data_IF_943783892314
#
_entry.id   IF_943783892314
#
_cell.length_a   1.000
_cell.length_b   1.000
_cell.length_c   1.000
_cell.angle_alpha   90.00
_cell.angle_beta   90.00
_cell.angle_gamma   90.00
#
_symmetry.space_group_name_H-M   'P 1'
#
loop_
_entity.id
_entity.type
_entity.pdbx_description
1 polymer ?
#
# COMPACT_ATOMS: atom_id res chain seq x y z
N UNK A 1 12.87 -69.29 13.81
CA UNK A 1 13.16 -67.88 13.22
C UNK A 1 12.70 -67.37 12.22
N UNK A 2 11.81 -66.54 12.39
CA UNK A 2 10.99 -66.10 11.27
C UNK A 2 11.59 -64.88 10.16
N UNK A 3 11.90 -65.06 9.22
CA UNK A 3 12.52 -65.04 8.05
C UNK A 3 12.18 -63.05 7.87
N UNK A 4 12.85 -62.10 8.22
CA UNK A 4 12.78 -60.67 7.63
C UNK A 4 12.99 -60.07 6.88
N UNK A 5 11.94 -59.65 5.82
CA UNK A 5 12.56 -58.98 4.55
C UNK A 5 13.33 -57.58 4.58
N UNK A 6 14.38 -58.11 4.03
CA UNK A 6 15.56 -56.46 3.75
C UNK A 6 15.54 -55.84 3.07
N UNK A 7 15.15 -54.26 2.95
CA UNK A 7 14.92 -53.22 1.69
C UNK A 7 16.46 -53.87 0.97
N UNK A 8 16.11 -53.74 -0.61
CA UNK A 8 17.49 -53.99 -1.05
C UNK A 8 18.58 -52.55 -1.22
N UNK A 9 17.54 -51.94 -1.26
CA UNK A 9 18.19 -49.80 -1.21
C UNK A 9 18.58 -49.85 -0.02
N UNK A 10 18.10 -49.66 1.24
CA UNK A 10 18.73 -48.95 2.24
C UNK A 10 19.10 -50.21 3.12
N UNK A 11 19.11 -51.37 3.43
CA UNK A 11 19.57 -52.90 3.45
C UNK A 11 18.69 -52.48 5.24
N UNK A 12 17.82 -51.53 5.64
CA UNK A 12 16.54 -51.43 6.92
C UNK A 12 15.38 -52.60 6.65
N UNK A 13 15.59 -53.44 7.43
CA UNK A 13 14.36 -54.22 8.06
C UNK A 13 13.23 -53.89 7.78
N UNK A 14 12.48 -54.62 6.88
CA UNK A 14 10.92 -54.26 6.56
C UNK A 14 9.65 -55.50 7.43
N UNK A 15 8.97 -54.80 7.53
CA UNK A 15 7.75 -55.64 8.64
C UNK A 15 7.63 -56.95 7.21
N UNK A 16 6.78 -57.84 7.22
CA UNK A 16 6.12 -58.78 6.16
C UNK A 16 4.85 -58.27 5.72
N UNK A 17 4.83 -57.73 5.08
CA UNK A 17 3.04 -57.07 4.27
C UNK A 17 3.38 -55.72 3.91
N UNK A 18 4.74 -54.79 4.13
CA UNK A 18 4.91 -53.84 3.45
C UNK A 18 5.35 -53.65 1.99
N UNK A 19 4.47 -53.09 1.65
CA UNK A 19 5.06 -52.88 -0.23
C UNK A 19 5.91 -51.79 -0.44
N UNK A 20 6.18 -50.69 0.15
CA UNK A 20 7.97 -50.17 0.28
C UNK A 20 8.29 -50.08 2.24
N UNK A 21 9.55 -49.54 1.63
CA UNK A 21 10.29 -49.27 2.37
C UNK A 21 10.45 -48.33 3.12
N UNK A 22 9.85 -48.24 4.68
CA UNK A 22 9.48 -47.08 5.79
C UNK A 22 10.81 -46.11 5.48
N UNK A 23 12.20 -46.17 5.61
CA UNK A 23 13.39 -45.52 5.81
C UNK A 23 13.53 -44.54 4.17
N UNK A 24 13.71 -45.56 3.01
CA UNK A 24 13.80 -44.81 1.74
C UNK A 24 12.77 -44.67 0.42
N UNK A 25 11.28 -45.01 1.52
CA UNK A 25 10.54 -44.66 0.42
C UNK A 25 10.35 -45.92 -0.59
N UNK A 26 11.63 -46.67 -1.01
CA UNK A 26 11.22 -47.86 -2.40
C UNK A 26 10.36 -48.89 -2.17
N UNK A 27 9.67 -49.07 -3.46
CA UNK A 27 8.51 -49.96 -3.74
C UNK A 27 9.39 -51.27 -3.79
N UNK A 28 8.96 -52.27 -2.61
CA UNK A 28 9.53 -53.89 -2.86
C UNK A 28 8.83 -54.39 -3.79
N UNK A 29 9.07 -54.30 -4.56
CA UNK A 29 8.55 -55.25 -6.22
C UNK A 29 8.87 -56.63 -5.96
N UNK A 30 9.01 -57.29 -5.39
CA UNK A 30 9.46 -58.87 -5.34
C UNK A 30 9.37 -59.56 -4.24
N UNK A 31 9.18 -60.82 -4.12
CA UNK A 31 8.44 -61.58 -3.38
C UNK A 31 6.98 -62.10 -2.71
N UNK A 32 5.98 -61.64 -2.97
CA UNK A 32 4.82 -62.90 -3.34
C UNK A 32 3.85 -63.43 -4.24
N UNK A 33 5.41 -64.53 -5.01
CA UNK A 33 5.07 -65.45 -5.99
C UNK A 33 5.23 -66.51 -4.61
N UNK A 34 3.56 -66.55 -3.99
CA UNK A 34 3.42 -67.90 -4.03
C UNK A 34 1.93 -68.44 -4.33
N UNK A 35 1.57 -69.12 -5.55
CA UNK A 35 0.36 -69.70 -5.81
C UNK A 35 0.81 -69.66 -7.66
N UNK A 36 0.99 -71.06 -7.81
CA UNK A 36 1.21 -71.31 -9.47
C UNK A 36 -0.19 -71.09 -9.60
N UNK A 37 -0.20 -70.13 -11.30
CA UNK A 37 -1.18 -70.74 -12.34
C UNK A 37 -0.69 -69.93 -13.74
N UNK A 38 -0.35 -70.69 -14.30
CA UNK A 38 0.04 -70.68 -15.58
C UNK A 38 -0.92 -70.00 -16.46
N UNK A 39 -0.20 -69.62 -17.65
CA UNK A 39 -0.64 -68.20 -18.57
C UNK A 39 -1.25 -68.28 -19.80
N UNK A 40 -2.21 -66.72 -19.71
CA UNK A 40 -2.21 -66.40 -21.30
C UNK A 40 -1.68 -65.23 -21.52
N UNK A 41 -1.09 -65.31 -22.84
CA UNK A 41 -0.73 -64.08 -24.02
C UNK A 41 -1.44 -63.09 -24.14
N UNK A 42 -1.33 -61.82 -24.76
CA UNK A 42 -1.29 -61.03 -25.97
C UNK A 42 -1.26 -59.59 -25.61
N UNK A 43 -0.26 -58.98 -26.31
CA UNK A 43 0.21 -58.03 -27.20
C UNK A 43 -0.58 -56.20 -26.80
N UNK A 44 0.62 -55.70 -26.22
CA UNK A 44 1.04 -54.39 -26.37
C UNK A 44 0.55 -53.99 -28.15
N UNK A 45 0.88 -52.72 -28.75
CA UNK A 45 0.25 -51.43 -28.16
C UNK A 45 -0.12 -50.44 -29.14
N UNK A 46 -0.78 -49.34 -28.59
CA UNK A 46 -1.62 -48.32 -30.02
C UNK A 46 -1.01 -47.61 -31.16
N UNK A 47 -1.82 -47.33 -31.21
CA UNK A 47 -1.13 -45.77 -31.66
C UNK A 47 -2.58 -44.50 -31.08
N UNK A 48 -2.29 -43.20 -30.74
CA UNK A 48 -2.95 -42.70 -30.51
C UNK A 48 -3.69 -41.47 -31.60
N UNK A 49 -4.98 -40.91 -31.45
CA UNK A 49 -5.72 -39.95 -31.96
C UNK A 49 -5.75 -38.77 -31.63
N UNK A 50 -4.43 -37.65 -31.65
CA UNK A 50 -4.26 -36.57 -31.26
C UNK A 50 -4.55 -35.49 -32.30
N UNK A 51 -5.00 -35.89 -33.46
CA UNK A 51 -5.26 -34.87 -34.55
C UNK A 51 -5.93 -33.85 -34.57
N UNK A 52 -7.09 -34.05 -33.66
CA UNK A 52 -8.36 -33.26 -34.24
C UNK A 52 -8.61 -32.21 -33.43
N UNK A 53 -7.94 -31.72 -32.23
CA UNK A 53 -7.95 -30.83 -31.69
C UNK A 53 -7.53 -29.00 -31.94
N UNK A 54 -6.45 -29.40 -32.73
CA UNK A 54 -5.51 -28.37 -33.06
C UNK A 54 -6.00 -27.66 -34.81
N UNK A 55 -7.15 -27.70 -34.97
CA UNK A 55 -7.61 -27.16 -36.37
C UNK A 55 -8.82 -25.92 -35.97
N UNK A 56 -9.40 -25.80 -34.59
CA UNK A 56 -10.65 -25.02 -34.48
C UNK A 56 -9.88 -23.66 -33.79
N UNK A 57 -8.58 -23.79 -33.45
CA UNK A 57 -7.52 -22.60 -32.64
C UNK A 57 -7.25 -21.26 -34.09
N UNK A 58 -6.88 -22.30 -34.85
CA UNK A 58 -6.48 -21.28 -35.97
C UNK A 58 -7.12 -20.75 -36.74
N UNK A 59 -8.64 -21.23 -37.03
CA UNK A 59 -9.83 -20.36 -37.55
C UNK A 59 -10.51 -18.88 -36.82
N UNK A 60 -10.18 -19.29 -35.54
CA UNK A 60 -10.51 -18.12 -34.69
C UNK A 60 -9.87 -16.79 -34.82
N UNK A 61 -8.48 -16.86 -34.96
CA UNK A 61 -7.45 -15.06 -34.97
C UNK A 61 -7.61 -14.81 -36.02
N UNK A 62 -7.85 -15.30 -37.32
CA UNK A 62 -8.50 -14.43 -38.39
C UNK A 62 -9.67 -13.91 -38.23
N UNK A 63 -11.19 -14.62 -37.70
CA UNK A 63 -11.71 -13.92 -37.31
C UNK A 63 -11.96 -12.49 -36.89
N UNK A 64 -10.67 -12.64 -35.55
CA UNK A 64 -10.61 -11.26 -34.56
C UNK A 64 -9.77 -10.37 -35.44
N UNK A 65 -9.01 -10.45 -36.35
CA UNK A 65 -8.28 -9.69 -37.12
C UNK A 65 -9.28 -8.63 -38.19
N UNK A 66 -10.02 -9.57 -39.16
CA UNK A 66 -11.23 -9.45 -39.74
C UNK A 66 -11.99 -7.58 -39.48
N UNK A 67 -12.16 -7.77 -38.17
CA UNK A 67 -13.34 -7.08 -37.20
C UNK A 67 -12.76 -5.65 -37.03
N UNK A 68 -11.47 -5.78 -37.11
CA UNK A 68 -10.75 -3.79 -36.53
C UNK A 68 -10.25 -3.38 -38.02
N UNK A 69 -10.47 -3.73 -39.14
CA UNK A 69 -10.16 -2.89 -40.44
C UNK A 69 -11.15 -2.59 -41.21
N UNK A 70 -12.57 -2.71 -40.87
CA UNK A 70 -13.95 -1.96 -41.59
C UNK A 70 -14.01 -0.99 -40.37
N UNK A 71 -13.36 -0.15 -39.34
CA UNK A 71 -13.80 0.90 -38.44
C UNK A 71 -13.22 2.40 -39.26
N UNK A 72 -12.46 2.13 -39.92
CA UNK A 72 -11.39 3.61 -40.43
C UNK A 72 -11.69 3.95 -41.85
N UNK A 73 -13.30 3.69 -42.51
CA UNK A 73 -14.04 4.61 -43.36
C UNK A 73 -15.16 4.98 -43.20
N UNK A 74 -15.42 6.12 -42.56
CA UNK A 74 -16.52 6.91 -42.29
C UNK A 74 -16.17 8.10 -41.10
N UNK A 75 -15.44 9.53 -42.02
CA UNK A 75 -15.49 10.84 -41.68
C UNK A 75 -14.27 11.65 -41.96
N UNK A 76 -15.17 11.74 -43.51
CA UNK A 76 -15.13 12.64 -44.53
C UNK A 76 -15.28 13.91 -45.76
N UNK A 77 -15.91 14.64 -45.08
CA UNK A 77 -16.32 15.96 -45.82
C UNK A 77 -16.62 16.76 -44.32
N UNK A 78 -15.79 18.22 -45.16
CA UNK A 78 -15.59 19.20 -45.26
C UNK A 78 -14.68 19.87 -45.11
N UNK A 79 -13.52 20.42 -45.86
CA UNK A 79 -13.61 21.78 -45.98
C UNK A 79 -12.13 21.82 -47.12
N UNK A 80 -12.78 22.28 -48.26
CA UNK A 80 -11.88 22.99 -49.59
C UNK A 80 -11.33 23.63 -49.03
N UNK A 81 -9.73 24.46 -48.82
CA UNK A 81 -9.49 25.43 -50.03
C UNK A 81 -8.07 25.65 -50.04
N UNK A 82 -6.78 25.71 -51.48
CA UNK A 82 -6.18 26.34 -51.97
C UNK A 82 -4.72 25.89 -50.93
N UNK A 83 -3.92 24.89 -51.82
CA UNK A 83 -3.02 25.68 -52.58
C UNK A 83 -2.03 26.17 -52.41
N UNK A 84 -0.93 25.58 -51.87
CA UNK A 84 1.13 26.21 -52.71
C UNK A 84 1.78 27.19 -52.45
N UNK A 85 2.68 26.66 -52.22
CA UNK A 85 4.21 27.13 -52.25
C UNK A 85 4.52 28.72 -52.23
N UNK A 86 5.77 29.45 -51.63
CA UNK A 86 7.05 29.82 -52.11
C UNK A 86 7.12 30.41 -51.43
N UNK A 87 8.55 30.77 -50.94
CA UNK A 87 9.57 31.44 -50.01
C UNK A 87 9.52 32.74 -50.68
N UNK A 88 9.76 33.68 -49.05
CA UNK A 88 10.24 34.85 -49.14
C UNK A 88 10.19 35.97 -48.18
N UNK A 89 11.02 36.08 -47.57
CA UNK A 89 11.39 37.61 -46.83
C UNK A 89 10.39 38.04 -45.71
N UNK A 90 11.08 38.40 -43.83
CA UNK A 90 10.47 38.70 -43.71
C UNK A 90 10.21 40.38 -44.11
N UNK A 91 8.49 40.70 -42.97
CA UNK A 91 8.58 42.37 -42.54
C UNK A 91 9.63 42.66 -41.89
N UNK A 92 10.25 44.11 -41.94
CA UNK A 92 10.50 44.64 -40.64
C UNK A 92 9.15 45.03 -39.71
N UNK A 93 9.40 44.84 -38.21
CA UNK A 93 8.31 45.10 -37.53
C UNK A 93 8.90 46.14 -36.96
N UNK A 94 7.92 47.53 -37.79
CA UNK A 94 8.01 48.73 -36.82
C UNK A 94 8.18 48.73 -35.54
N UNK A 95 8.73 50.10 -34.70
CA UNK A 95 9.14 50.14 -33.34
C UNK A 95 7.87 50.53 -33.39
N UNK A 96 6.98 50.01 -31.95
CA UNK A 96 6.06 50.71 -31.81
C UNK A 96 6.67 51.08 -30.44
N UNK A 97 6.57 52.59 -30.55
CA UNK A 97 6.82 53.34 -29.14
C UNK A 97 5.59 53.17 -28.22
N UNK A 98 6.13 52.76 -27.41
CA UNK A 98 5.23 52.47 -25.80
C UNK A 98 5.45 53.67 -24.77
N UNK A 99 4.34 54.13 -25.14
CA UNK A 99 4.59 55.18 -24.09
C UNK A 99 4.33 54.80 -22.70
N UNK A 100 5.40 55.85 -21.49
CA UNK A 100 5.12 55.42 -20.38
C UNK A 100 4.05 56.27 -19.64
N UNK A 101 3.33 55.15 -18.84
CA UNK A 101 2.33 55.50 -18.13
C UNK A 101 3.12 56.20 -16.53
N UNK A 102 3.33 57.59 -16.97
CA UNK A 102 3.51 58.05 -15.75
C UNK A 102 2.73 57.95 -14.13
N UNK A 103 4.33 57.77 -13.15
CA UNK A 103 4.16 57.45 -12.05
C UNK A 103 2.73 58.43 -10.75
N UNK A 104 1.47 57.74 -10.07
CA UNK A 104 1.07 58.15 -9.21
C UNK A 104 0.44 57.58 -8.37
N UNK A 105 1.22 57.32 -7.14
CA UNK A 105 0.47 57.68 -5.99
C UNK A 105 -0.14 56.71 -5.57
N UNK A 106 0.12 55.83 -4.28
CA UNK A 106 -0.42 55.81 -2.64
C UNK A 106 -1.99 55.24 -2.98
N UNK A 107 -2.10 54.27 -2.40
CA UNK A 107 -3.09 53.87 -1.34
C UNK A 107 -2.85 52.48 -0.97
N UNK A 108 -2.06 52.62 0.38
CA UNK A 108 -2.57 51.04 1.38
C UNK A 108 -4.26 50.39 1.47
N UNK A 109 -4.34 49.00 1.06
CA UNK A 109 -5.20 48.82 1.91
C UNK A 109 -4.83 46.89 1.50
N UNK A 110 -5.10 46.40 2.93
CA UNK A 110 -5.02 45.18 3.31
C UNK A 110 -6.79 44.24 2.93
N UNK A 111 -6.22 42.75 3.11
CA UNK A 111 -7.26 42.26 3.24
C UNK A 111 -7.79 41.57 1.91
N UNK A 112 -7.68 40.84 1.44
CA UNK A 112 -8.61 39.60 0.48
C UNK A 112 -8.04 38.18 1.24
N UNK A 113 -7.88 37.66 2.27
CA UNK A 113 -7.27 36.72 2.47
C UNK A 113 -8.50 35.83 3.63
N UNK A 114 -10.02 36.51 3.74
CA UNK A 114 -10.67 35.53 4.37
C UNK A 114 -11.63 35.41 3.00
N UNK A 115 -11.74 35.88 2.04
CA UNK A 115 -12.84 35.16 1.05
C UNK A 115 -12.02 33.52 0.39
N UNK A 116 -11.33 32.88 0.53
CA UNK A 116 -10.42 32.05 0.52
C UNK A 116 -11.14 30.73 1.57
N UNK A 117 -11.16 31.16 2.58
CA UNK A 117 -11.61 29.86 3.28
C UNK A 117 -12.91 29.76 3.45
N UNK A 118 -13.82 30.77 2.95
CA UNK A 118 -14.83 30.71 2.79
C UNK A 118 -15.52 29.68 1.45
N UNK A 119 -14.54 29.58 0.45
CA UNK A 119 -14.77 28.62 -0.43
C UNK A 119 -14.64 27.16 0.00
N UNK A 120 -13.54 26.93 0.91
CA UNK A 120 -12.75 25.76 1.04
C UNK A 120 -14.33 25.35 2.21
N UNK A 121 -14.83 25.76 2.48
CA UNK A 121 -16.07 25.19 3.62
C UNK A 121 -17.37 24.49 3.19
N UNK A 122 -17.74 25.06 2.21
CA UNK A 122 -18.59 24.66 1.25
C UNK A 122 -18.84 23.12 0.66
N UNK A 123 -17.56 22.26 0.76
CA UNK A 123 -17.67 21.70 -0.03
C UNK A 123 -16.95 19.88 0.75
N UNK A 124 -17.02 20.13 1.97
CA UNK A 124 -17.14 18.99 3.50
C UNK A 124 -18.60 19.20 3.68
N UNK A 125 -19.70 19.43 2.98
CA UNK A 125 -20.88 19.29 3.77
C UNK A 125 -22.33 18.24 3.21
N UNK A 126 -21.56 17.84 1.36
CA UNK A 126 -22.14 16.40 1.26
C UNK A 126 -22.03 14.86 1.75
N UNK A 127 -22.68 15.10 2.97
CA UNK A 127 -22.98 13.94 3.48
C UNK A 127 -23.83 13.18 2.44
N UNK A 128 -23.61 12.45 2.07
CA UNK A 128 -24.47 11.33 1.61
C UNK A 128 -25.97 10.80 2.28
N UNK A 129 -26.81 11.45 1.92
CA UNK A 129 -28.08 11.31 1.85
C UNK A 129 -28.60 9.64 1.35
N UNK A 130 -28.19 8.82 2.15
CA UNK A 130 -28.33 7.08 1.81
C UNK A 130 -30.26 7.21 1.55
N UNK A 131 -30.64 7.01 0.61
CA UNK A 131 -32.39 6.64 0.75
C UNK A 131 -33.03 6.11 1.42
N UNK A 132 -33.41 6.11 3.08
CA UNK A 132 -34.17 5.50 3.72
C UNK A 132 -34.92 4.56 2.59
N UNK A 133 -34.90 3.67 3.15
CA UNK A 133 -35.55 1.97 2.31
C UNK A 133 -36.58 2.02 3.95
N UNK A 134 -37.66 2.42 2.89
CA UNK A 134 -39.14 1.63 3.52
C UNK A 134 -39.40 0.83 3.91
N UNK A 135 -39.47 0.18 5.44
CA UNK A 135 -39.64 -1.38 5.68
C UNK A 135 -41.53 -0.98 6.15
N UNK A 136 -41.85 -1.88 5.46
CA UNK A 136 -43.30 -1.65 5.94
C UNK A 136 -44.08 -2.76 7.10
N UNK A 137 -44.14 -2.41 8.12
CA UNK A 137 -44.24 -2.95 9.62
C UNK A 137 -45.56 -2.91 9.54
N UNK A 138 -46.02 -4.47 9.03
CA UNK A 138 -47.28 -5.01 9.13
C UNK A 138 -47.80 -5.60 10.40
N UNK A 139 -48.60 -4.31 11.15
CA UNK A 139 -49.83 -4.85 12.64
C UNK A 139 -50.23 -6.08 12.35
N UNK A 140 -50.30 -7.13 13.51
CA UNK A 140 -50.77 -7.71 13.80
C UNK A 140 -51.60 -7.66 15.69
N UNK A 141 -52.52 -7.09 15.71
CA UNK A 141 -53.34 -6.93 16.85
C UNK A 141 -53.27 -8.19 17.85
N UNK A 142 -52.52 -8.66 18.86
CA UNK A 142 -53.27 -9.27 19.83
C UNK A 142 -53.21 -9.62 21.46
N UNK A 143 -54.76 -9.34 21.94
CA UNK A 143 -54.66 -8.85 23.04
C UNK A 143 -54.45 -9.56 24.39
N UNK A 144 -54.02 -8.63 25.34
CA UNK A 144 -54.32 -9.02 27.18
C UNK A 144 -53.44 -9.98 27.30
N UNK A 145 -53.38 -9.55 29.17
CA UNK A 145 -53.60 -8.47 29.86
C UNK A 145 -52.52 -8.32 31.05
N UNK A 146 -52.70 -7.36 31.54
CA UNK A 146 -52.61 -6.34 33.47
C UNK A 146 -51.85 -7.32 34.21
N UNK A 147 -50.87 -6.88 34.85
CA UNK A 147 -50.74 -7.03 36.30
C UNK A 147 -50.05 -5.59 36.73
N UNK A 148 -51.08 -5.31 37.33
CA UNK A 148 -50.66 -4.14 38.52
C UNK A 148 -49.39 -4.36 39.34
N UNK A 149 -48.85 -3.21 39.48
CA UNK A 149 -47.89 -2.87 40.90
C UNK A 149 -47.38 -1.51 40.50
N UNK A 150 -48.29 -0.90 41.71
CA UNK A 150 -47.62 0.51 42.53
C UNK A 150 -47.24 0.50 43.63
N UNK A 151 -46.51 1.88 43.64
CA UNK A 151 -46.57 2.23 44.91
C UNK A 151 -44.79 1.98 45.28
N UNK A 152 -44.03 3.43 46.42
CA UNK A 152 -44.64 4.63 46.01
C UNK A 152 -43.38 5.73 46.00
N UNK A 153 -43.70 6.90 45.82
CA UNK A 153 -43.02 8.43 46.12
C UNK A 153 -42.75 8.35 47.53
N UNK A 154 -41.07 8.74 48.02
CA UNK A 154 -41.08 8.94 49.45
C UNK A 154 -39.86 9.56 49.56
N UNK A 155 -40.36 11.26 50.04
CA UNK A 155 -39.58 11.91 50.28
C UNK A 155 -38.41 11.78 51.65
N UNK A 156 -37.14 11.90 51.66
CA UNK A 156 -36.49 12.17 52.70
C UNK A 156 -35.06 12.42 52.57
N UNK A 157 -35.38 14.15 52.55
CA UNK A 157 -34.37 14.65 53.74
C UNK A 157 -32.46 14.30 53.57
N UNK A 158 -31.93 14.74 53.24
CA UNK A 158 -30.61 15.70 53.45
C UNK A 158 -30.01 14.84 54.70
N UNK A 159 -28.58 14.10 54.38
CA UNK A 159 -27.90 14.39 56.02
C UNK A 159 -26.34 14.65 54.86
N UNK A 160 -25.37 15.46 54.99
CA UNK A 160 -24.40 15.58 54.69
C UNK A 160 -23.30 14.64 55.73
N UNK A 161 -22.12 13.98 54.72
CA UNK A 161 -20.88 14.14 55.54
C UNK A 161 -19.84 13.33 54.20
N UNK A 162 -18.88 13.48 53.99
CA UNK A 162 -17.86 14.24 53.86
C UNK A 162 -17.02 13.37 52.21
N UNK A 163 -16.35 14.47 51.50
CA UNK A 163 -15.23 14.13 50.43
C UNK A 163 -14.23 13.07 50.93
N UNK A 164 -14.02 12.25 50.24
CA UNK A 164 -12.65 11.54 49.70
C UNK A 164 -13.09 11.43 48.20
N UNK A 165 -11.78 12.68 47.63
CA UNK A 165 -11.77 12.16 46.00
C UNK A 165 -10.67 11.11 46.34
N UNK A 166 -11.05 9.87 45.42
CA UNK A 166 -9.86 9.09 44.92
C UNK A 166 -9.51 9.70 43.58
N UNK A 167 -8.76 10.21 43.58
CA UNK A 167 -7.79 10.39 41.76
C UNK A 167 -7.58 9.21 41.30
N UNK A 168 -7.92 9.00 40.40
CA UNK A 168 -7.84 7.14 39.48
C UNK A 168 -6.61 7.57 38.58
N UNK A 169 -5.29 8.56 39.32
CA UNK A 169 -4.30 8.97 38.20
C UNK A 169 -3.32 7.49 38.52
N UNK A 170 -3.43 6.59 37.30
CA UNK A 170 -2.13 6.42 36.03
C UNK A 170 -0.73 6.51 35.99
N UNK A 171 -0.20 6.74 37.48
CA UNK A 171 1.60 7.12 37.30
C UNK A 171 1.97 6.35 36.89
N UNK A 172 2.21 6.14 35.81
CA UNK A 172 3.69 5.21 35.56
C UNK A 172 4.93 5.77 35.87
N UNK A 173 5.47 5.19 37.20
CA UNK A 173 6.62 4.87 37.76
C UNK A 173 7.86 5.53 37.00
N UNK A 174 8.24 6.16 36.68
CA UNK A 174 9.26 6.41 36.50
C UNK A 174 10.33 5.79 37.69
N UNK A 175 11.45 5.15 37.63
CA UNK A 175 12.39 4.79 38.65
C UNK A 175 13.37 6.22 38.77
N UNK A 176 13.00 6.72 40.35
CA UNK A 176 13.58 7.91 40.30
C UNK A 176 15.22 7.61 40.54
N UNK A 177 15.72 8.24 39.24
CA UNK A 177 17.18 8.57 39.38
C UNK A 177 17.38 9.14 40.00
N UNK A 178 18.24 8.66 40.52
CA UNK A 178 19.16 9.35 42.20
C UNK A 178 20.22 10.47 41.18
N UNK A 179 20.12 11.26 41.79
CA UNK A 179 21.26 12.04 40.66
C UNK A 179 23.07 11.90 41.21
N UNK A 180 23.42 11.55 40.20
CA UNK A 180 24.68 11.23 40.63
C UNK A 180 25.46 12.15 41.03
N UNK A 181 25.71 12.31 42.14
CA UNK A 181 26.91 13.06 43.01
C UNK A 181 28.31 13.19 42.20
N UNK A 182 28.54 14.28 41.94
CA UNK A 182 29.86 14.11 41.02
C UNK A 182 31.18 13.33 41.98
N UNK A 183 31.01 12.80 43.36
CA UNK A 183 32.16 12.71 43.84
C UNK A 183 31.90 11.01 43.33
N UNK A 184 31.37 10.38 42.49
CA UNK A 184 31.26 8.81 41.93
C UNK A 184 31.99 8.99 40.53
N UNK A 185 32.57 10.39 40.25
CA UNK A 185 33.54 10.12 38.72
C UNK A 185 34.98 9.56 39.58
N UNK A 186 35.08 8.26 39.44
CA UNK A 186 36.52 8.21 39.82
C UNK A 186 37.58 8.16 38.48
N UNK A 187 37.86 9.45 38.41
CA UNK A 187 39.47 9.61 37.72
C UNK A 187 40.18 8.44 37.73
N UNK A 188 40.46 8.21 36.96
CA UNK A 188 41.75 6.95 36.11
C UNK A 188 41.49 5.99 36.39
N UNK A 189 41.01 5.21 35.02
CA UNK A 189 41.80 4.16 33.98
C UNK A 189 42.40 4.69 33.00
N UNK A 190 43.56 5.09 32.79
CA UNK A 190 43.99 4.96 31.44
C UNK A 190 43.64 4.34 30.20
N UNK A 191 42.85 4.21 28.69
CA UNK A 191 42.96 3.74 28.29
C UNK A 191 43.48 2.58 28.08
N UNK A 192 43.35 0.88 28.43
CA UNK A 192 44.15 -0.30 28.30
C UNK A 192 43.57 -0.42 26.95
N UNK A 193 44.10 -0.29 25.94
CA UNK A 193 45.01 -0.73 24.42
C UNK A 193 44.27 -2.07 23.95
N UNK A 194 43.09 -1.93 23.87
CA UNK A 194 42.18 -3.33 23.67
C UNK A 194 42.69 -3.62 22.09
N UNK A 195 43.64 -4.75 21.96
CA UNK A 195 44.83 -4.97 20.73
C UNK A 195 43.05 -5.86 19.97
N UNK A 196 43.42 -5.12 18.31
CA UNK A 196 42.31 -5.53 17.79
C UNK A 196 42.10 -6.98 17.65
N UNK A 197 40.67 -7.65 17.37
CA UNK A 197 40.52 -8.92 17.31
C UNK A 197 41.04 -9.96 16.75
N UNK A 198 42.18 -10.72 17.20
CA UNK A 198 42.56 -11.90 15.86
C UNK A 198 41.90 -12.56 15.35
N UNK A 199 41.61 -12.23 14.06
CA UNK A 199 40.56 -13.35 13.15
C UNK A 199 41.18 -14.82 13.39
N UNK A 200 40.88 -15.63 14.40
CA UNK A 200 41.32 -16.53 13.72
C UNK A 200 40.09 -17.64 13.35
N UNK A 201 40.90 -18.48 12.26
CA UNK A 201 39.98 -19.55 11.45
C UNK A 201 39.61 -20.73 11.52
N UNK A 202 39.57 -20.79 12.97
CA UNK A 202 38.74 -22.16 13.32
C UNK A 202 37.38 -22.00 13.33
N UNK A 203 36.49 -22.55 12.79
CA UNK A 203 35.11 -22.46 12.72
C UNK A 203 34.66 -23.25 13.82
N UNK A 204 33.84 -23.09 14.83
CA UNK A 204 33.45 -24.16 15.56
C UNK A 204 32.71 -25.23 14.69
N UNK A 205 32.97 -26.26 15.43
CA UNK A 205 32.05 -27.35 14.25
C UNK A 205 30.47 -27.32 15.55
N UNK A 206 29.48 -26.87 15.30
CA UNK A 206 27.96 -27.00 15.67
C UNK A 206 27.31 -27.90 15.23
N UNK A 207 26.66 -28.98 16.47
CA UNK A 207 26.61 -30.04 16.16
C UNK A 207 24.37 -30.14 15.71
N UNK A 208 24.79 -30.83 14.72
CA UNK A 208 23.54 -30.78 13.85
C UNK A 208 22.18 -31.06 14.37
N UNK A 209 22.06 -31.12 16.05
CA UNK A 209 20.57 -31.38 16.49
C UNK A 209 19.89 -30.19 17.18
N UNK A 210 20.54 -29.08 16.98
CA UNK A 210 19.62 -27.87 17.50
C UNK A 210 19.37 -26.84 16.50
N UNK A 211 20.03 -26.92 14.80
CA UNK A 211 19.53 -26.63 13.88
C UNK A 211 18.20 -26.83 13.06
N UNK A 212 16.96 -27.77 13.32
CA UNK A 212 15.83 -27.74 12.88
C UNK A 212 14.87 -27.42 13.96
N UNK A 213 14.78 -26.36 14.77
CA UNK A 213 13.95 -25.97 15.32
C UNK A 213 13.72 -24.26 15.53
N UNK A 214 14.64 -24.03 14.45
CA UNK A 214 14.70 -22.36 14.21
C UNK A 214 14.91 -21.88 12.49
N UNK A 215 13.70 -23.07 11.79
CA UNK A 215 13.86 -22.58 10.33
C UNK A 215 12.31 -22.14 10.25
N UNK A 216 11.69 -21.43 10.90
CA UNK A 216 10.80 -20.23 9.83
C UNK A 216 11.26 -19.28 10.24
N UNK A 217 11.97 -18.54 9.19
CA UNK A 217 12.25 -17.10 9.49
C UNK A 217 10.71 -16.33 8.78
N UNK A 218 9.75 -16.07 9.75
CA UNK A 218 8.90 -15.16 9.70
C UNK A 218 9.24 -14.29 8.38
N UNK A 219 9.63 -14.12 7.30
CA UNK A 219 10.17 -13.31 6.45
C UNK A 219 8.58 -12.20 6.40
N UNK A 220 8.47 -11.38 7.73
CA UNK A 220 7.47 -10.33 7.29
C UNK A 220 8.59 -9.31 7.21
N UNK A 221 8.46 -8.77 5.95
CA UNK A 221 9.33 -7.33 5.53
C UNK A 221 9.21 -6.83 6.70
N UNK A 222 10.96 -6.75 7.40
CA UNK A 222 11.60 -5.96 7.70
C UNK A 222 11.31 -4.71 7.82
N UNK A 223 10.28 -4.35 8.92
CA UNK A 223 9.73 -3.29 8.75
C UNK A 223 10.48 -1.97 7.73
N UNK A 224 10.36 -1.42 6.57
CA UNK A 224 11.26 -0.45 5.96
C UNK A 224 11.39 0.79 6.92
N UNK A 225 10.87 1.09 7.98
CA UNK A 225 10.94 2.09 8.91
C UNK A 225 13.05 1.70 9.50
N UNK A 226 13.26 1.25 9.82
CA UNK A 226 14.22 0.63 9.89
C UNK A 226 15.17 0.69 9.04
N UNK A 227 15.29 0.44 8.02
CA UNK A 227 16.07 0.58 6.56
C UNK A 227 16.03 1.79 6.60
N UNK A 228 15.02 2.63 6.31
CA UNK A 228 15.20 4.14 6.19
C UNK A 228 15.68 4.94 7.18
N UNK A 229 15.15 4.30 8.69
CA UNK A 229 16.12 5.27 9.72
C UNK A 229 17.59 5.64 9.50
N UNK A 230 18.57 4.59 8.41
CA UNK A 230 20.13 5.13 8.49
C UNK A 230 20.48 5.84 7.15
N UNK A 231 18.93 5.71 6.58
CA UNK A 231 19.15 7.01 5.66
C UNK A 231 19.21 8.51 5.87
N UNK A 232 18.85 8.77 6.92
CA UNK A 232 18.34 10.09 8.08
C UNK A 232 19.53 10.04 9.16
N UNK A 233 20.35 10.16 9.07
CA UNK A 233 21.60 11.01 9.96
C UNK A 233 20.76 11.89 10.81
N UNK A 234 21.14 12.31 11.97
CA UNK A 234 19.66 13.50 12.92
C UNK A 234 20.10 15.03 12.40
N UNK A 235 20.93 14.84 11.50
CA UNK A 235 20.89 16.74 11.03
C UNK A 235 19.92 16.68 10.14
N UNK A 236 19.46 17.63 9.81
CA UNK A 236 17.91 18.25 8.72
C UNK A 236 18.71 18.16 7.60
N UNK A 237 18.95 17.15 7.35
CA UNK A 237 19.60 17.22 5.38
C UNK A 237 18.41 17.54 4.44
N UNK A 238 18.70 18.84 3.87
CA UNK A 238 18.07 19.13 2.87
C UNK A 238 17.65 17.65 1.83
N UNK A 239 16.21 17.60 1.76
CA UNK A 239 15.86 16.24 1.12
C UNK A 239 16.37 16.44 -0.48
N UNK A 240 16.88 15.66 -0.98
CA UNK A 240 17.09 16.21 -2.38
C UNK A 240 15.82 15.58 -3.26
N UNK A 241 15.61 16.46 -4.58
CA UNK A 241 14.00 16.19 -5.37
C UNK A 241 14.64 14.47 -5.80
N UNK A 242 15.77 13.97 -5.52
CA UNK A 242 15.67 12.47 -5.93
C UNK A 242 15.11 12.06 -4.56
N UNK A 243 15.52 12.42 -3.63
CA UNK A 243 15.05 11.76 -2.63
C UNK A 243 13.50 11.64 -2.36
N UNK A 244 12.53 12.55 -2.42
CA UNK A 244 11.29 12.19 -2.54
C UNK A 244 10.69 11.46 -3.92
N UNK A 245 10.93 11.56 -4.73
CA UNK A 245 10.72 10.26 -5.61
C UNK A 245 10.75 9.50 -5.66
N UNK A 246 12.23 9.13 -4.81
CA UNK A 246 12.64 7.80 -4.57
C UNK A 246 11.98 6.77 -3.01
N UNK A 247 12.05 7.81 -2.64
CA UNK A 247 10.72 7.69 -1.40
C UNK A 247 9.17 7.41 -1.56
N UNK A 248 8.68 8.13 -2.16
CA UNK A 248 7.19 8.04 -2.93
C UNK A 248 7.62 6.62 -4.27
N UNK A 249 8.46 6.19 -4.95
CA UNK A 249 8.87 5.06 -5.52
C UNK A 249 7.87 5.20 -6.57
N UNK A 250 7.74 3.61 -7.32
CA UNK A 250 6.50 3.64 -8.45
C UNK A 250 5.86 3.00 -7.82
N UNK A 251 4.84 3.33 -7.80
CA UNK A 251 3.29 2.18 -7.64
C UNK A 251 3.42 0.67 -7.64
N UNK A 252 3.78 0.14 -6.94
CA UNK A 252 3.46 -1.48 -6.86
C UNK A 252 1.98 -1.14 -6.56
N UNK A 253 1.28 -2.37 -7.76
CA UNK A 253 -0.07 -2.26 -6.97
C UNK A 253 -0.35 -3.68 -6.27
N UNK A 254 -0.87 -3.40 -4.88
CA UNK A 254 -0.62 -4.24 -3.80
C UNK A 254 -1.50 -5.95 -4.70
N UNK A 255 -0.59 -6.58 -5.42
CA UNK A 255 -1.18 -7.35 -6.00
C UNK A 255 -1.06 -8.78 -5.47
N UNK A 256 -1.82 -9.43 -5.63
CA UNK A 256 -1.61 -10.76 -4.93
C UNK A 256 -0.66 -11.99 -6.18
N UNK A 257 0.56 -11.30 -6.66
CA UNK A 257 1.32 -11.99 -6.66
C UNK A 257 1.84 -13.50 -6.49
N UNK A 258 1.41 -13.24 -5.20
CA UNK A 258 1.87 -14.80 -4.45
C UNK A 258 0.63 -15.55 -4.63
N UNK A 259 0.94 -16.51 -5.82
CA UNK A 259 0.18 -18.00 -5.83
C UNK A 259 -0.60 -18.38 -4.89
N UNK A 260 -1.78 -18.11 -5.09
CA UNK A 260 -2.56 -18.33 -3.58
C UNK A 260 -2.54 -20.49 -3.56
N UNK A 261 -2.08 -20.21 -2.60
CA UNK A 261 -1.24 -21.78 -2.19
C UNK A 261 -2.25 -23.04 -1.59
N UNK A 262 -3.47 -22.08 -1.67
CA UNK A 262 -4.75 -22.67 -1.01
C UNK A 262 -5.03 -23.52 -1.79
N UNK A 263 -5.24 -22.49 -3.42
CA UNK A 263 -5.39 -23.62 -4.36
C UNK A 263 -4.75 -24.17 -5.29
N UNK A 264 -3.77 -24.16 -4.56
CA UNK A 264 -2.76 -24.83 -4.89
C UNK A 264 -2.63 -26.54 -4.47
N UNK A 265 -2.75 -27.45 -5.46
CA UNK A 265 -3.05 -28.90 -4.84
C UNK A 265 -1.61 -29.33 -3.68
N UNK A 266 -1.34 -29.52 -2.84
CA UNK A 266 -0.90 -29.89 -1.63
C UNK A 266 0.30 -30.86 -2.59
N UNK A 267 1.23 -30.06 -2.61
CA UNK A 267 2.63 -30.98 -3.05
C UNK A 267 3.00 -31.57 -1.76
N UNK A 268 3.84 -33.14 -1.87
CA UNK A 268 3.72 -33.89 -1.02
C UNK A 268 5.49 -32.87 -1.01
N UNK A 269 5.76 -32.73 0.54
CA UNK A 269 6.91 -32.37 0.87
C UNK A 269 8.14 -33.04 0.72
N UNK A 270 8.01 -34.43 0.94
CA UNK A 270 9.10 -35.40 0.75
C UNK A 270 9.51 -35.31 -0.84
N UNK A 271 9.25 -35.07 -2.28
CA UNK A 271 9.23 -35.02 -3.32
C UNK A 271 8.84 -33.79 -4.64
N UNK A 272 8.06 -33.14 -4.15
CA UNK A 272 7.38 -31.98 -4.63
C UNK A 272 6.45 -32.37 -5.77
N UNK A 273 6.14 -33.67 -5.78
CA UNK A 273 5.37 -34.39 -6.31
C UNK A 273 3.74 -33.83 -6.17
N UNK A 274 3.19 -33.09 -6.96
CA UNK A 274 2.08 -32.53 -7.28
C UNK A 274 0.83 -33.51 -6.59
N UNK A 275 0.12 -34.04 -6.02
CA UNK A 275 -0.66 -35.23 -5.87
C UNK A 275 -2.18 -34.85 -6.55
N UNK A 276 -1.60 -34.48 -8.18
CA UNK A 276 -2.27 -34.38 -9.31
C UNK A 276 -2.52 -35.62 -9.87
N UNK A 277 -2.93 -36.95 -9.61
CA UNK A 277 -3.35 -37.62 -10.26
C UNK A 277 -4.57 -37.81 -10.76
N UNK A 278 -5.15 -37.40 -9.95
CA UNK A 278 -7.07 -36.59 -10.23
C UNK A 278 -6.25 -34.96 -10.39
N UNK A 279 -7.27 -34.25 -11.61
CA UNK A 279 -7.59 -32.77 -11.69
C UNK A 279 -8.41 -32.35 -10.63
N UNK A 280 -8.30 -32.71 -9.31
CA UNK A 280 -9.25 -32.06 -8.43
C UNK A 280 -9.71 -30.97 -8.53
N UNK A 281 -10.88 -30.35 -9.25
CA UNK A 281 -11.39 -28.96 -8.96
C UNK A 281 -12.59 -28.92 -7.94
N UNK A 282 -12.30 -28.09 -7.24
CA UNK A 282 -13.33 -27.57 -6.47
C UNK A 282 -14.90 -27.30 -6.99
N UNK A 283 -15.94 -27.65 -6.50
CA UNK A 283 -17.01 -27.09 -7.28
C UNK A 283 -17.10 -25.85 -7.10
N UNK A 284 -17.96 -25.01 -8.42
CA UNK A 284 -18.24 -23.42 -8.23
C UNK A 284 -18.60 -23.06 -6.99
N UNK A 285 -19.17 -23.73 -6.54
CA UNK A 285 -20.12 -24.24 -4.98
C UNK A 285 -19.28 -23.24 -3.77
N UNK A 286 -18.03 -24.11 -3.92
CA UNK A 286 -17.03 -24.09 -3.09
C UNK A 286 -16.15 -22.72 -3.01
N UNK A 287 -15.69 -22.86 -4.49
CA UNK A 287 -14.97 -21.44 -4.67
C UNK A 287 -16.02 -20.51 -4.25
N UNK A 288 -17.41 -20.02 -4.89
CA UNK A 288 -18.15 -18.99 -3.86
C UNK A 288 -18.34 -18.65 -2.59
N UNK A 289 -18.38 -19.61 -2.23
CA UNK A 289 -17.99 -19.81 -0.57
C UNK A 289 -16.77 -19.55 -0.32
N UNK A 290 -15.80 -19.76 -0.69
CA UNK A 290 -14.35 -18.95 0.00
C UNK A 290 -14.12 -17.47 -0.52
N UNK A 291 -14.65 -17.34 -1.56
CA UNK A 291 -14.52 -15.85 -1.74
C UNK A 291 -15.42 -14.88 -1.08
N UNK A 292 -16.75 -16.05 -0.84
CA UNK A 292 -17.02 -15.07 0.24
C UNK A 292 -16.94 -14.64 1.79
N UNK A 293 -16.07 -15.85 2.37
CA UNK A 293 -15.26 -15.61 3.45
C UNK A 293 -14.21 -14.77 3.33
N UNK A 294 -13.52 -15.04 2.47
CA UNK A 294 -12.49 -13.60 1.70
C UNK A 294 -12.90 -12.27 2.15
N UNK A 295 -13.88 -12.25 1.53
CA UNK A 295 -14.56 -10.54 1.44
C UNK A 295 -14.96 -10.33 2.73
N UNK A 296 -15.31 -11.23 3.48
CA UNK A 296 -15.84 -10.67 4.76
C UNK A 296 -14.78 -10.59 5.72
N UNK A 297 -13.68 -11.17 5.48
CA UNK A 297 -12.79 -11.05 6.06
C UNK A 297 -11.74 -9.70 6.33
N UNK A 298 -11.59 -9.46 4.29
CA UNK A 298 -11.33 -7.98 3.83
C UNK A 298 -11.97 -7.24 4.36
N UNK A 299 -13.42 -6.73 4.85
CA UNK A 299 -14.33 -5.93 5.29
C UNK A 299 -14.09 -6.02 6.87
N UNK A 300 -13.06 -6.42 7.56
CA UNK A 300 -13.19 -6.88 9.21
C UNK A 300 -11.44 -6.14 9.02
N UNK A 301 -10.69 -6.27 8.17
CA UNK A 301 -9.54 -5.94 8.09
C UNK A 301 -9.38 -4.18 7.92
N UNK A 302 -10.50 -4.19 6.87
CA UNK A 302 -10.35 -2.42 6.59
C UNK A 302 -11.28 -1.62 7.65
N UNK A 303 -11.87 -2.09 8.61
CA UNK A 303 -12.46 -1.53 9.51
C UNK A 303 -11.30 -1.52 11.00
N UNK A 304 -10.14 -2.22 10.97
CA UNK A 304 -9.10 -2.54 11.41
C UNK A 304 -8.08 -1.44 11.29
N UNK A 305 -7.96 -0.91 9.83
CA UNK A 305 -7.21 0.16 9.24
C UNK A 305 -6.10 -0.75 8.47
N UNK A 306 -6.26 -2.08 8.50
CA UNK A 306 -5.48 -2.68 7.41
C UNK A 306 -6.13 -2.88 6.06
N UNK A 307 -5.34 -1.69 5.83
CA UNK A 307 -5.81 -1.05 4.37
C UNK A 307 -4.96 -2.48 3.18
N UNK A 308 -4.22 -2.51 3.36
CA UNK A 308 -3.35 -3.54 2.37
C UNK A 308 -3.57 -4.69 2.79
N UNK A 309 -4.08 -5.55 3.54
CA UNK A 309 -4.54 -7.21 3.90
C UNK A 309 -5.80 -6.70 3.21
N UNK A 310 -6.54 -5.91 3.55
CA UNK A 310 -7.95 -5.89 2.94
C UNK A 310 -7.72 -6.04 1.48
N UNK A 311 -7.14 -5.23 0.90
CA UNK A 311 -6.90 -5.02 -0.70
C UNK A 311 -6.70 -6.44 -1.36
N UNK A 312 -5.55 -7.19 -0.76
CA UNK A 312 -4.82 -8.60 -0.79
C UNK A 312 -6.14 -9.49 -0.62
N UNK A 313 -6.77 -9.60 0.56
CA UNK A 313 -7.98 -9.97 0.60
C UNK A 313 -9.48 -10.32 -0.49
N UNK A 314 -9.77 -8.84 -1.05
CA UNK A 314 -10.39 -8.75 -1.78
C UNK A 314 -10.24 -8.99 -3.12
N UNK A 315 -8.40 -8.98 -3.72
CA UNK A 315 -8.25 -9.52 -4.54
C UNK A 315 -8.03 -10.98 -5.19
N UNK A 316 -7.70 -12.22 -3.53
CA UNK A 316 -8.23 -13.02 -3.45
C UNK A 316 -9.44 -13.45 -3.96
N UNK A 317 -10.19 -12.92 -3.02
CA UNK A 317 -12.16 -13.19 -2.92
C UNK A 317 -12.54 -12.80 -4.60
N UNK A 318 -11.81 -12.06 -5.66
CA UNK A 318 -11.96 -11.55 -6.89
C UNK A 318 -11.29 -13.01 -7.45
N UNK A 319 -10.39 -13.27 -7.59
CA UNK A 319 -10.04 -14.33 -8.34
C UNK A 319 -10.75 -15.47 -7.60
N UNK A 320 -11.21 -16.40 -6.91
CA UNK A 320 -11.80 -17.23 -6.21
C UNK A 320 -13.04 -16.88 -6.98
N UNK A 321 -13.92 -15.95 -7.06
CA UNK A 321 -15.33 -15.36 -7.93
C UNK A 321 -15.20 -15.70 -9.18
N UNK A 322 -14.08 -15.65 -9.65
CA UNK A 322 -13.44 -15.72 -11.61
C UNK A 322 -13.90 -17.05 -11.63
N UNK A 323 -13.30 -18.34 -10.53
CA UNK A 323 -13.01 -19.46 -10.96
C UNK A 323 -14.58 -20.17 -10.61
N UNK A 324 -15.14 -19.80 -9.74
CA UNK A 324 -16.83 -19.60 -9.37
C UNK A 324 -18.18 -19.25 -10.80
N UNK A 325 -17.51 -18.53 -11.68
CA UNK A 325 -18.06 -17.91 -12.78
C UNK A 325 -19.07 -17.08 -12.38
N UNK A 326 -19.07 -16.19 -11.08
CA UNK A 326 -20.17 -15.35 -10.68
C UNK A 326 -19.25 -13.97 -10.69
N UNK A 327 -20.04 -13.62 -11.65
CA UNK A 327 -19.61 -12.36 -12.47
C UNK A 327 -20.09 -11.07 -11.23
N UNK A 328 -21.07 -10.99 -10.70
CA UNK A 328 -21.40 -9.77 -10.28
C UNK A 328 -20.63 -9.83 -8.59
N UNK A 329 -20.32 -11.05 -8.58
CA UNK A 329 -19.51 -10.73 -6.66
C UNK A 329 -18.32 -10.32 -7.39
N UNK A 330 -16.79 -11.25 -8.65
CA UNK A 330 -16.03 -10.13 -9.22
C UNK A 330 -16.10 -8.81 -8.89
N UNK A 331 -17.34 -8.25 -9.71
CA UNK A 331 -17.91 -6.68 -9.48
C UNK A 331 -17.58 -6.33 -8.08
N UNK A 332 -18.33 -6.80 -7.42
CA UNK A 332 -18.19 -6.27 -5.97
C UNK A 332 -16.92 -6.87 -5.38
N UNK A 333 -16.06 -7.46 -5.55
CA UNK A 333 -14.61 -7.90 -4.67
C UNK A 333 -13.76 -6.64 -5.14
N UNK A 334 -14.16 -6.14 -6.90
CA UNK A 334 -13.18 -5.05 -7.77
C UNK A 334 -13.69 -3.79 -6.96
N UNK A 335 -14.89 -3.51 -6.66
CA UNK A 335 -15.17 -2.31 -6.23
C UNK A 335 -14.49 -2.22 -4.51
N UNK A 336 -15.25 -3.22 -4.13
CA UNK A 336 -14.43 -3.37 -2.21
C UNK A 336 -12.78 -2.91 -2.40
N UNK A 337 -12.16 -3.50 -3.74
CA UNK A 337 -10.05 -3.25 -3.83
C UNK A 337 -10.41 -1.82 -3.72
N UNK A 338 -11.65 -1.68 -4.56
CA UNK A 338 -11.28 -0.19 -5.11
C UNK A 338 -11.46 0.90 -3.70
N UNK A 339 -12.50 1.27 -2.82
CA UNK A 339 -12.76 1.12 -1.46
C UNK A 339 -11.60 0.94 -0.78
N UNK A 340 -10.80 0.29 -0.47
CA UNK A 340 -9.49 0.23 0.28
C UNK A 340 -8.60 0.75 -0.51
N UNK A 341 -8.48 1.05 -1.52
CA UNK A 341 -7.13 2.12 -2.27
C UNK A 341 -7.72 3.43 -1.84
N UNK A 342 -8.70 3.46 -1.76
CA UNK A 342 -9.38 5.21 -1.22
C UNK A 342 -9.52 5.32 -0.22
N UNK A 343 -9.23 4.20 0.76
CA UNK A 343 -8.74 4.16 2.42
C UNK A 343 -7.26 4.63 2.67
N UNK A 344 -6.62 3.97 1.54
CA UNK A 344 -4.95 4.06 2.01
C UNK A 344 -4.92 5.33 1.49
N UNK A 345 -5.16 5.91 0.81
CA UNK A 345 -4.94 7.19 -0.12
C UNK A 345 -5.33 7.89 0.66
N UNK A 346 -6.67 8.60 1.52
CA UNK A 346 -7.38 8.91 2.49
C UNK A 346 -6.61 9.15 3.85
N UNK A 347 -5.69 8.07 4.35
CA UNK A 347 -4.79 7.91 5.39
C UNK A 347 -3.74 8.73 5.10
N UNK A 348 -3.14 8.70 3.96
CA UNK A 348 -2.04 9.36 3.57
C UNK A 348 -2.52 10.91 3.40
N UNK A 349 -3.21 11.18 3.11
CA UNK A 349 -3.89 12.54 2.77
C UNK A 349 -3.76 12.94 4.10
N UNK A 350 -4.24 12.21 4.54
CA UNK A 350 -4.82 13.24 6.42
C UNK A 350 -3.53 12.96 7.36
N UNK A 351 -2.33 12.29 6.96
CA UNK A 351 -1.06 12.38 7.09
C UNK A 351 -0.24 13.16 6.65
N UNK A 352 -0.21 13.35 5.35
CA UNK A 352 0.12 14.68 4.91
C UNK A 352 -0.51 16.04 5.04
N UNK A 353 -1.75 16.38 6.02
CA UNK A 353 -2.41 17.39 6.37
C UNK A 353 -2.01 17.95 7.89
N UNK A 354 -1.73 16.50 8.59
CA UNK A 354 -0.58 17.12 10.26
C UNK A 354 0.22 17.14 9.64
N UNK A 355 1.33 16.76 8.64
CA UNK A 355 2.88 17.01 8.40
C UNK A 355 2.58 18.74 8.19
N UNK A 356 1.66 18.91 6.97
CA UNK A 356 1.49 20.51 6.63
C UNK A 356 1.73 21.40 7.97
N UNK A 357 0.84 21.28 9.09
CA UNK A 357 0.35 21.74 10.13
C UNK A 357 1.67 22.35 11.17
N UNK A 358 2.43 20.85 11.02
CA UNK A 358 3.51 20.76 11.77
C UNK A 358 4.86 21.37 10.93
N UNK A 359 4.85 22.29 10.20
CA UNK A 359 5.72 22.99 8.76
C UNK A 359 6.84 22.14 8.64
N UNK A 360 6.39 20.92 8.70
CA UNK A 360 7.05 19.53 8.17
C UNK A 360 7.17 19.35 6.50
N UNK A 361 7.31 20.37 5.81
CA UNK A 361 6.71 20.29 4.61
C UNK A 361 7.57 19.49 3.84
N UNK A 362 8.36 18.61 3.71
CA UNK A 362 9.06 17.56 2.86
C UNK A 362 8.16 16.39 3.31
N UNK A 363 8.05 15.89 4.14
CA UNK A 363 7.31 14.71 4.30
C UNK A 363 5.36 15.16 4.27
N UNK A 364 5.01 16.41 4.50
CA UNK A 364 3.87 16.76 3.83
C UNK A 364 3.37 15.88 2.24
N UNK A 365 4.49 16.68 1.25
CA UNK A 365 4.77 16.61 -0.09
C UNK A 365 4.91 14.94 -0.43
N UNK A 366 5.91 14.32 0.27
CA UNK A 366 6.04 12.59 0.56
C UNK A 366 4.20 12.22 0.35
N UNK A 367 3.91 12.68 1.80
CA UNK A 367 2.87 11.95 1.88
C UNK A 367 1.28 12.23 0.94
N UNK A 368 1.30 13.46 0.57
CA UNK A 368 0.15 13.91 -0.48
C UNK A 368 0.69 13.06 -2.20
N UNK A 369 2.10 13.11 -2.42
CA UNK A 369 2.35 12.25 -3.73
C UNK A 369 2.14 10.90 -3.31
N UNK A 370 2.15 10.10 -2.28
CA UNK A 370 1.74 8.79 -2.35
C UNK A 370 0.47 8.66 -1.91
N UNK A 371 -0.65 9.67 -1.53
CA UNK A 371 -1.89 9.47 -1.91
C UNK A 371 -2.25 9.76 -2.74
N UNK A 372 -1.66 10.90 -4.09
CA UNK A 372 -2.10 10.98 -5.24
C UNK A 372 -1.68 9.28 -6.04
N UNK A 373 -0.39 8.46 -5.82
CA UNK A 373 -0.20 7.72 -6.09
C UNK A 373 -1.27 6.35 -6.10
N UNK A 374 -1.88 6.12 -4.73
CA UNK A 374 -2.78 5.31 -4.51
C UNK A 374 -3.97 5.43 -5.16
N UNK A 375 -4.66 6.92 -5.25
CA UNK A 375 -5.70 7.52 -6.28
C UNK A 375 -5.50 7.08 -7.72
N UNK A 376 -4.20 6.63 -8.49
CA UNK A 376 -4.22 5.71 -9.37
C UNK A 376 -4.64 4.82 -9.82
N UNK A 377 -5.07 3.94 -8.88
CA UNK A 377 -5.58 3.08 -8.57
C UNK A 377 -7.27 3.01 -8.26
N UNK A 378 -7.59 4.01 -8.01
CA UNK A 378 -9.03 4.42 -7.90
C UNK A 378 -9.53 4.66 -9.49
N UNK A 379 -10.38 5.16 -9.20
CA UNK A 379 -11.12 5.57 -10.79
C UNK A 379 -11.35 7.27 -10.46
N UNK A 380 -11.18 7.84 -9.36
CA UNK A 380 -11.68 9.43 -9.15
C UNK A 380 -10.41 10.51 -9.81
N UNK A 381 -10.43 10.96 -10.38
CA UNK A 381 -10.05 12.05 -11.35
C UNK A 381 -9.79 13.20 -10.25
N UNK A 382 -10.78 13.62 -9.73
CA UNK A 382 -10.92 14.61 -8.47
C UNK A 382 -9.90 14.45 -7.53
N UNK A 383 -9.55 13.79 -7.13
CA UNK A 383 -9.30 13.57 -5.57
C UNK A 383 -7.65 13.69 -6.12
N UNK A 384 -7.30 12.53 -7.00
CA UNK A 384 -6.18 12.30 -7.61
C UNK A 384 -5.84 14.29 -7.91
N UNK A 385 -6.38 15.04 -8.22
CA UNK A 385 -6.20 16.71 -8.86
C UNK A 385 -6.08 17.55 -7.64
N UNK A 386 -6.68 17.10 -6.15
CA UNK A 386 -6.64 18.28 -5.41
C UNK A 386 -4.93 17.19 -4.55
N UNK A 387 -4.79 15.78 -4.61
CA UNK A 387 -3.62 15.94 -4.09
C UNK A 387 -2.13 16.53 -4.88
N UNK A 388 -2.39 16.72 -6.00
CA UNK A 388 -1.51 17.10 -6.72
C UNK A 388 -1.71 18.76 -6.13
N UNK A 389 -2.96 19.64 -6.28
CA UNK A 389 -3.26 20.97 -5.94
C UNK A 389 -2.35 21.12 -4.37
N UNK A 390 -3.08 20.36 -2.91
CA UNK A 390 -1.99 20.09 -2.32
C UNK A 390 -0.65 20.14 -2.35
N UNK A 391 -0.22 19.39 -3.15
CA UNK A 391 1.48 19.14 -3.44
C UNK A 391 2.26 20.57 -3.68
N UNK A 392 1.24 21.30 -4.43
CA UNK A 392 1.79 22.98 -4.78
C UNK A 392 1.79 24.04 -3.87
N UNK A 393 0.64 23.95 -2.84
CA UNK A 393 0.06 24.01 -1.76
C UNK A 393 1.65 24.51 -0.60
N UNK A 394 1.95 22.83 -0.64
CA UNK A 394 2.91 22.72 0.38
C UNK A 394 4.29 23.58 0.09
N UNK A 395 4.51 23.48 -1.20
CA UNK A 395 5.68 23.74 -1.89
C UNK A 395 5.82 25.56 -2.20
N UNK A 396 4.49 26.27 -2.09
CA UNK A 396 4.45 27.53 -1.79
C UNK A 396 4.39 27.76 -0.67
N UNK A 397 3.98 27.10 0.42
CA UNK A 397 4.48 27.59 2.26
C UNK A 397 5.13 27.23 2.38
N UNK A 398 5.87 26.39 1.91
CA UNK A 398 7.53 26.39 2.15
C UNK A 398 8.32 27.33 2.01
N UNK A 399 8.14 27.92 0.63
CA UNK A 399 8.94 28.85 -0.59
C UNK A 399 8.91 29.84 0.70
N UNK A 400 6.97 30.49 0.56
CA UNK A 400 7.16 31.62 2.20
C UNK A 400 8.09 31.30 3.32
N UNK A 401 8.22 30.10 4.19
CA UNK A 401 8.61 30.15 5.19
C UNK A 401 10.34 30.41 4.86
N UNK A 402 10.78 29.83 3.95
CA UNK A 402 12.02 30.21 3.28
C UNK A 402 12.65 31.35 3.47
N UNK A 403 11.46 32.01 2.34
CA UNK A 403 11.28 33.58 1.94
C UNK A 403 11.84 34.55 3.56
N UNK A 404 10.83 34.03 4.86
CA UNK A 404 10.57 34.96 5.59
C UNK A 404 12.60 34.58 6.65
N UNK A 405 12.37 33.30 6.16
CA UNK A 405 14.06 32.92 6.96
C UNK A 405 15.05 33.90 6.64
N UNK A 406 15.15 34.01 5.16
CA UNK A 406 15.75 34.29 4.55
C UNK A 406 15.52 36.54 4.53
N UNK A 407 14.77 36.89 4.91
CA UNK A 407 14.59 38.21 5.60
C UNK A 407 14.62 38.41 7.01
N UNK A 408 14.93 37.53 7.78
CA UNK A 408 15.59 37.32 8.98
C UNK A 408 17.24 37.48 8.76
N UNK A 409 17.47 36.97 8.08
CA UNK A 409 18.78 36.97 8.13
C UNK A 409 19.80 38.24 7.29
N UNK A 410 18.69 39.20 6.38
CA UNK A 410 19.07 39.92 5.71
C UNK A 410 18.86 40.86 6.73
N UNK A 411 18.33 41.18 8.06
CA UNK A 411 18.17 41.99 8.71
C UNK A 411 19.26 42.12 9.69
N UNK A 412 19.63 40.66 10.16
CA UNK A 412 21.45 40.39 10.87
C UNK A 412 22.30 41.11 10.05
N UNK A 413 22.30 41.14 8.78
CA UNK A 413 23.54 41.31 8.22
C UNK A 413 24.36 40.45 7.39
N UNK A 414 23.41 39.21 7.56
CA UNK A 414 23.93 37.60 6.96
C UNK A 414 23.49 37.53 5.54
N UNK A 415 24.05 38.75 4.64
CA UNK A 415 23.54 38.60 3.14
C UNK A 415 24.29 37.37 2.36
N UNK A 416 25.14 36.70 2.88
CA UNK A 416 25.38 35.57 1.99
C UNK A 416 23.99 34.46 2.18
N UNK A 417 23.95 33.87 3.52
CA UNK A 417 22.70 33.03 4.13
C UNK A 417 21.61 33.29 3.70
N UNK A 418 21.36 34.72 3.52
CA UNK A 418 20.01 35.14 2.88
C UNK A 418 19.89 34.95 1.45
N UNK A 419 20.57 34.83 0.59
CA UNK A 419 21.26 34.64 -0.86
C UNK A 419 20.58 33.33 -1.27
N UNK A 420 21.10 32.54 -0.21
CA UNK A 420 21.21 31.25 -0.25
C UNK A 420 19.64 30.17 0.21
N UNK A 421 18.73 31.01 1.00
CA UNK A 421 17.42 30.64 1.39
C UNK A 421 16.84 31.29 0.21
N UNK A 422 17.40 33.03 -0.45
CA UNK A 422 16.48 33.12 -1.36
C UNK A 422 16.25 31.99 -2.71
N UNK A 423 17.63 31.71 -3.29
CA UNK A 423 17.33 30.98 -4.32
C UNK A 423 16.68 29.48 -4.01
N UNK A 424 16.76 28.82 -2.49
CA UNK A 424 16.33 27.58 -2.26
C UNK A 424 14.80 27.54 -2.19
N UNK A 425 14.25 28.89 -1.60
CA UNK A 425 12.69 29.37 -1.67
C UNK A 425 12.37 29.51 -3.30
N UNK A 426 13.10 29.91 -4.12
CA UNK A 426 12.90 30.27 -5.71
C UNK A 426 13.04 29.29 -6.50
N UNK A 427 13.31 28.03 -5.62
CA UNK A 427 12.91 26.53 -6.71
C UNK A 427 11.93 25.96 -5.86
N UNK A 428 11.41 26.00 -4.79
CA UNK A 428 10.59 25.73 -4.45
C UNK A 428 8.80 26.32 -5.14
N UNK A 429 9.07 27.69 -5.23
CA UNK A 429 8.10 28.51 -5.86
C UNK A 429 8.06 27.91 -7.30
N UNK A 430 9.51 27.31 -7.74
CA UNK A 430 9.12 26.94 -9.32
C UNK A 430 8.58 25.67 -8.86
N UNK A 431 8.49 24.87 -8.20
CA UNK A 431 7.92 23.43 -8.04
C UNK A 431 5.92 23.77 -7.74
N UNK A 432 5.96 25.05 -7.05
CA UNK A 432 4.51 25.41 -6.62
C UNK A 432 3.86 25.94 -8.35
N UNK A 433 4.79 26.36 -9.28
CA UNK A 433 3.98 27.00 -10.26
C UNK A 433 3.19 28.25 -10.07
N UNK A 434 3.79 28.61 -8.95
CA UNK A 434 3.63 30.40 -9.05
C UNK A 434 4.79 31.48 -9.20
N UNK A 435 4.34 31.95 -10.18
CA UNK A 435 4.92 32.57 -11.06
C UNK A 435 5.61 34.27 -10.05
N UNK A 436 3.97 35.19 -9.53
CA UNK A 436 4.22 35.84 -8.63
C UNK A 436 5.04 36.00 -7.60
N UNK A 437 4.84 35.13 -6.77
CA UNK A 437 6.10 34.91 -5.94
C UNK A 437 7.39 34.94 -6.80
N UNK A 438 7.83 34.22 -7.19
CA UNK A 438 8.86 34.07 -8.61
C UNK A 438 9.45 35.41 -8.66
N UNK A 439 8.79 36.15 -9.33
CA UNK A 439 9.42 37.28 -9.89
C UNK A 439 9.65 38.16 -9.18
N UNK A 440 8.80 38.59 -7.32
CA UNK A 440 8.86 39.16 -6.30
C UNK A 440 10.47 38.56 -5.79
N UNK A 441 10.66 37.33 -5.63
CA UNK A 441 12.20 36.95 -4.98
C UNK A 441 13.08 37.01 -6.12
N UNK A 442 12.85 36.93 -6.95
CA UNK A 442 14.19 37.45 -8.33
C UNK A 442 14.76 38.73 -7.98
N UNK A 443 13.56 39.65 -7.39
CA UNK A 443 14.62 41.41 -6.90
C UNK A 443 15.07 41.35 -5.64
N UNK A 444 14.23 40.65 -4.98
CA UNK A 444 15.09 40.48 -3.33
C UNK A 444 16.22 39.34 -3.84
N UNK A 445 16.75 38.52 -4.33
CA UNK A 445 18.31 37.83 -5.02
C UNK A 445 19.00 39.18 -5.76
N UNK A 446 18.58 39.54 -6.44
CA UNK A 446 19.41 40.82 -7.31
C UNK A 446 19.64 41.78 -6.45
N UNK A 447 19.15 42.10 -5.00
CA UNK A 447 19.09 43.59 -4.22
C UNK A 447 20.26 42.98 -3.02
N UNK A 448 19.99 41.46 -2.80
CA UNK A 448 20.86 41.05 -1.95
C UNK A 448 22.16 40.58 -2.60
#
# INVERSE_FOLDING_TARGET
>A
MQEQTVCPGCGTKVGKGSTHCYSCGRKLTGVLDNSDTVPSQTESPQPSTEATRLSTLAGLEDKMLGMLSEAEETSTAQSKSASQAESGALPPVEELELEEPSAGSGSDKATDEEEFESLLSDWDAEELQLPERETPVKSVEKASPVVSSQMPVAEVAVKQVPSSREDSTLAWEYPVVKEIESSDVKEGNPFQEVAPPKVTSEAPEVSDDESRRQVEPEKRPVSTKAAVAHLFPEGRGVTSRGFIDAVVGKPTKIGTAIPMPELETPSCPKCGAVITQDEFEYPAYVYDAMGRARLEFGMTELKDNEHESAIESFEMAKKLFEKAGNSKMVEESTRRADEGYDAIAESHFVQGERHLKSAEFEWAIVQFKKAREFYMFSTDAKKRARCAERTRECYAAWGRALETEGDSLAKNGQSREALTKYKEAAERFREAEDPRKLSGLERKIRKA
#
